data_IF_240924689011
#
_entry.id   IF_240924689011
#
_cell.length_a   1.000
_cell.length_b   1.000
_cell.length_c   1.000
_cell.angle_alpha   90.00
_cell.angle_beta   90.00
_cell.angle_gamma   90.00
#
_symmetry.space_group_name_H-M   'P 1'
#
loop_
_entity.id
_entity.type
_entity.pdbx_description
1 polymer ?
#
# COMPACT_ATOMS: atom_id res chain seq x y z
N UNK A 1 22.29 5.33 -11.43
CA UNK A 1 21.97 4.77 -10.09
C UNK A 1 21.47 3.39 -10.51
N UNK A 2 21.27 2.93 -9.04
CA UNK A 2 21.21 1.65 -8.68
C UNK A 2 19.75 0.92 -9.10
N UNK A 3 19.44 0.04 -9.55
CA UNK A 3 17.96 -0.77 -9.59
C UNK A 3 17.56 -0.65 -8.65
N UNK A 4 16.45 -1.21 -8.55
CA UNK A 4 15.38 -1.16 -7.51
C UNK A 4 15.56 -3.00 -7.01
N UNK A 5 15.72 -3.63 -7.28
CA UNK A 5 16.16 -5.09 -6.68
C UNK A 5 17.76 -4.77 -6.50
N UNK A 6 18.91 -4.07 -6.91
CA UNK A 6 20.03 -4.05 -6.54
C UNK A 6 19.69 -3.39 -4.75
N UNK A 7 18.31 -2.42 -4.73
CA UNK A 7 18.45 -1.38 -3.48
C UNK A 7 17.92 -2.27 -2.49
N UNK A 8 17.25 -3.17 -3.04
CA UNK A 8 16.22 -4.48 -2.13
C UNK A 8 17.16 -5.82 -1.78
N UNK A 9 18.41 -5.73 -2.28
CA UNK A 9 19.05 -7.10 -2.38
C UNK A 9 18.48 -8.52 -2.75
N UNK A 10 17.64 -8.51 -3.48
CA UNK A 10 16.94 -9.51 -3.53
C UNK A 10 15.85 -8.88 -5.06
N UNK A 11 15.57 -10.17 -5.77
CA UNK A 11 14.23 -9.75 -6.75
C UNK A 11 13.19 -9.76 -6.19
N UNK A 12 11.91 -9.11 -6.93
CA UNK A 12 10.62 -8.91 -6.34
C UNK A 12 9.84 -10.40 -6.63
N UNK A 13 9.36 -10.28 -5.59
CA UNK A 13 9.02 -12.13 -5.67
C UNK A 13 7.26 -11.76 -6.34
N UNK A 14 7.58 -12.23 -7.32
CA UNK A 14 6.34 -12.09 -8.19
C UNK A 14 4.64 -12.92 -8.08
N UNK A 15 4.97 -13.93 -7.04
CA UNK A 15 3.93 -14.48 -6.32
C UNK A 15 3.00 -13.70 -5.07
N UNK A 16 4.85 -13.26 -3.94
CA UNK A 16 3.89 -12.23 -3.62
C UNK A 16 3.30 -11.04 -4.06
N UNK A 17 3.91 -10.17 -5.01
CA UNK A 17 3.32 -9.38 -5.75
C UNK A 17 1.82 -9.21 -5.75
N UNK A 18 1.76 -10.62 -6.80
CA UNK A 18 0.49 -11.10 -7.06
C UNK A 18 -0.42 -11.32 -6.14
N UNK A 19 -0.54 -11.93 -4.79
CA UNK A 19 -1.25 -11.45 -4.05
C UNK A 19 -1.67 -10.17 -3.34
N UNK A 20 -0.24 -9.36 -3.18
CA UNK A 20 -0.54 -8.05 -2.85
C UNK A 20 -1.37 -7.43 -3.99
N UNK A 21 -1.58 -7.43 -5.02
CA UNK A 21 -2.18 -6.88 -6.13
C UNK A 21 -3.89 -7.51 -5.78
N UNK A 22 -3.49 -8.84 -5.19
CA UNK A 22 -5.63 -9.11 -5.10
C UNK A 22 -5.93 -8.23 -3.51
N UNK A 23 -5.07 -8.23 -2.93
CA UNK A 23 -5.30 -7.70 -1.79
C UNK A 23 -5.81 -6.28 -1.67
N UNK A 24 -4.98 -5.56 -2.43
CA UNK A 24 -5.20 -3.70 -2.96
C UNK A 24 -6.08 -3.74 -3.60
N UNK A 25 -7.06 -4.41 -4.60
CA UNK A 25 -8.20 -4.38 -4.98
C UNK A 25 -9.31 -4.64 -4.28
N UNK A 26 -9.27 -5.70 -3.26
CA UNK A 26 -10.30 -6.51 -2.14
C UNK A 26 -10.48 -5.63 -1.45
N UNK A 27 -12.11 -5.81 -1.57
CA UNK A 27 -13.03 -4.52 -0.35
C UNK A 27 -12.98 -5.30 0.99
N UNK A 28 -12.68 -6.56 1.31
CA UNK A 28 -12.42 -7.64 2.73
C UNK A 28 -11.33 -6.85 3.38
N UNK A 29 -10.13 -5.80 2.99
CA UNK A 29 -9.55 -5.24 4.03
C UNK A 29 -10.31 -4.00 4.60
N UNK A 30 -11.41 -3.49 4.22
CA UNK A 30 -12.19 -2.60 4.79
C UNK A 30 -13.15 -2.98 5.57
N UNK A 31 -13.13 -3.00 6.28
CA UNK A 31 -14.06 -3.30 7.74
C UNK A 31 -15.81 -2.89 7.30
N UNK A 32 -15.97 -1.88 6.59
CA UNK A 32 -17.17 -1.51 5.66
C UNK A 32 -17.45 -2.42 4.60
N UNK A 33 -16.72 -3.01 4.32
CA UNK A 33 -16.64 -3.95 3.18
C UNK A 33 -16.90 -3.17 1.31
N UNK A 34 -16.83 -1.64 1.41
CA UNK A 34 -16.86 -0.58 0.70
C UNK A 34 -15.99 -0.03 0.03
N UNK A 35 -14.84 -0.50 0.40
CA UNK A 35 -14.09 0.46 0.08
C UNK A 35 -12.64 -0.31 0.11
N UNK A 36 -11.45 -0.53 -1.14
CA UNK A 36 -9.97 -0.91 -1.15
C UNK A 36 -8.96 0.19 -1.60
N UNK A 37 -7.94 -0.38 -1.46
CA UNK A 37 -6.58 0.34 -2.14
C UNK A 37 -6.85 1.05 -3.27
N UNK A 38 -7.37 0.18 -3.96
CA UNK A 38 -7.79 0.49 -5.46
C UNK A 38 -8.60 1.70 -5.35
N UNK A 39 -9.86 1.68 -4.43
CA UNK A 39 -10.71 3.06 -4.27
C UNK A 39 -10.40 4.28 -4.30
N UNK A 40 -9.01 4.55 -3.82
CA UNK A 40 -8.76 6.25 -3.79
C UNK A 40 -7.43 6.16 -5.06
N UNK A 41 -7.05 4.83 -5.53
CA UNK A 41 -5.50 4.49 -6.04
C UNK A 41 -5.71 3.35 -7.37
N UNK A 42 -6.20 4.49 -7.96
CA UNK A 42 -7.04 4.46 -9.42
C UNK A 42 -6.19 3.88 -9.89
N UNK A 43 -5.90 2.72 -10.79
CA UNK A 43 -4.52 2.49 -11.94
C UNK A 43 -4.67 2.84 -12.90
N UNK A 44 -5.50 2.89 -14.00
CA UNK A 44 -6.24 4.19 -14.92
C UNK A 44 -5.96 5.64 -14.55
N UNK A 45 -5.33 6.14 -13.22
CA UNK A 45 -5.10 7.18 -13.06
C UNK A 45 -3.29 7.40 -12.63
N UNK A 46 -3.07 6.79 -12.79
CA UNK A 46 -1.16 6.00 -12.60
C UNK A 46 -1.11 5.69 -10.88
N UNK A 47 -2.08 5.26 -10.13
CA UNK A 47 -2.12 4.48 -9.22
C UNK A 47 -2.30 5.50 -8.19
N UNK A 48 -3.10 6.94 -8.52
CA UNK A 48 -3.63 8.27 -8.20
C UNK A 48 -5.14 8.41 -8.15
N UNK A 49 -5.75 9.01 -7.58
CA UNK A 49 -7.05 9.72 -7.10
C UNK A 49 -7.90 9.97 -8.31
N UNK A 50 -8.77 9.65 -8.35
CA UNK A 50 -9.86 9.82 -9.76
C UNK A 50 -10.57 11.18 -9.78
N UNK A 51 -10.55 11.62 -7.73
CA UNK A 51 -10.89 12.78 -7.11
C UNK A 51 -10.10 13.78 -6.73
N UNK A 52 -10.43 15.20 -7.13
CA UNK A 52 -9.99 16.19 -6.26
C UNK A 52 -9.85 16.16 -4.55
N UNK A 53 -10.86 15.43 -3.70
CA UNK A 53 -10.66 15.23 -2.31
C UNK A 53 -10.94 13.56 -2.68
N UNK A 54 -10.08 12.93 -1.88
CA UNK A 54 -10.42 11.65 -1.82
C UNK A 54 -11.82 10.80 -1.32
N UNK A 55 -12.29 9.97 -1.66
CA UNK A 55 -13.35 9.53 -1.13
C UNK A 55 -13.39 7.85 -0.80
N UNK A 56 -13.48 8.00 0.85
CA UNK A 56 -12.80 5.92 1.46
C UNK A 56 -14.19 5.85 1.07
N UNK A 57 -15.04 5.45 2.48
CA UNK A 57 -16.22 4.22 2.92
C UNK A 57 -17.43 5.05 2.61
N UNK A 58 -18.60 4.06 2.28
CA UNK A 58 -19.98 5.54 2.60
C UNK A 58 -19.97 5.86 1.15
N UNK A 59 -19.41 5.03 0.36
CA UNK A 59 -19.36 5.49 -1.35
C UNK A 59 -20.42 4.21 -2.28
N UNK A 60 -20.39 4.82 -3.55
CA UNK A 60 -21.42 4.33 -4.35
C UNK A 60 -20.92 3.29 -4.76
N UNK A 61 -19.73 2.40 -4.53
CA UNK A 61 -19.25 1.28 -5.34
C UNK A 61 -18.47 1.75 -6.43
N UNK A 62 -18.63 2.81 -7.00
CA UNK A 62 -17.49 3.27 -8.21
C UNK A 62 -16.35 3.89 -8.07
N UNK A 63 -15.37 3.25 -9.08
CA UNK A 63 -14.19 3.42 -9.22
C UNK A 63 -14.25 4.49 -10.24
N UNK A 64 -13.48 6.09 -10.10
CA UNK A 64 -13.64 7.27 -11.16
C UNK A 64 -14.04 8.28 -10.65
N UNK A 65 -13.82 8.98 -11.89
CA UNK A 65 -14.50 10.63 -11.19
C UNK A 65 -16.17 10.84 -11.07
N UNK A 66 -16.68 9.03 -11.01
CA UNK A 66 -18.68 9.62 -10.70
C UNK A 66 -18.42 8.43 -9.68
N UNK A 67 -17.44 8.53 -8.37
CA UNK A 67 -17.30 8.20 -7.15
C UNK A 67 -17.83 9.17 -6.30
N UNK A 68 -19.07 8.71 -5.50
CA UNK A 68 -19.57 10.12 -4.64
C UNK A 68 -19.67 9.01 -3.65
N UNK A 69 -19.43 9.79 -2.01
CA UNK A 69 -19.75 9.76 -0.67
C UNK A 69 -19.00 10.60 0.10
N UNK A 70 -18.53 10.90 1.60
CA UNK A 70 -18.48 11.65 2.18
C UNK A 70 -16.46 11.59 1.96
N UNK A 71 -16.03 12.87 1.78
CA UNK A 71 -15.07 13.40 1.28
C UNK A 71 -13.71 12.87 2.48
N UNK A 72 -12.74 12.52 2.27
CA UNK A 72 -11.50 12.92 3.44
C UNK A 72 -10.58 14.24 3.44
N UNK A 73 -9.66 14.54 3.85
CA UNK A 73 -9.13 16.01 4.11
C UNK A 73 -8.35 15.91 2.84
N UNK A 74 -8.51 15.10 2.07
CA UNK A 74 -6.96 15.45 0.77
C UNK A 74 -7.30 14.20 -0.71
N UNK A 75 -6.49 14.81 -1.47
CA UNK A 75 -6.46 13.57 -2.41
C UNK A 75 -5.42 12.81 -2.12
N UNK A 76 -5.97 11.57 -2.55
CA UNK A 76 -4.61 10.59 -2.21
C UNK A 76 -3.49 10.79 -2.94
N UNK A 77 -2.41 10.22 -2.90
CA UNK A 77 -1.22 10.75 -3.37
C UNK A 77 -0.76 9.67 -4.82
N UNK A 78 0.22 9.58 -5.47
CA UNK A 78 0.12 8.71 -6.63
C UNK A 78 1.06 7.67 -5.69
N UNK A 79 0.74 6.39 -6.23
CA UNK A 79 1.46 5.35 -5.54
C UNK A 79 2.64 4.62 -6.74
N UNK A 80 2.99 4.98 -7.97
CA UNK A 80 3.98 5.15 -8.89
C UNK A 80 5.04 5.74 -8.04
N UNK A 81 5.80 4.76 -8.23
CA UNK A 81 7.46 4.91 -7.89
C UNK A 81 7.68 5.07 -6.00
N UNK A 82 6.49 5.47 -5.33
CA UNK A 82 6.83 5.11 -3.92
C UNK A 82 7.97 4.62 -3.56
N UNK A 83 8.04 3.41 -3.62
CA UNK A 83 9.72 2.99 -3.15
C UNK A 83 10.59 3.70 -3.15
N UNK A 84 10.93 4.40 -3.76
CA UNK A 84 12.21 5.31 -3.91
C UNK A 84 11.94 6.60 -2.68
N UNK A 85 10.81 7.13 -2.22
CA UNK A 85 10.57 8.37 -1.49
C UNK A 85 10.85 7.57 0.02
N UNK A 86 11.55 8.68 0.51
CA UNK A 86 11.96 8.57 2.18
C UNK A 86 11.14 9.34 2.88
N UNK A 87 10.29 9.95 2.10
CA UNK A 87 8.77 10.48 2.17
C UNK A 87 7.57 10.59 1.75
N UNK A 88 6.27 10.07 2.50
CA UNK A 88 5.10 9.89 2.18
C UNK A 88 3.96 10.81 2.59
N UNK A 89 3.12 10.87 2.23
CA UNK A 89 2.27 11.47 2.31
C UNK A 89 2.34 13.77 1.80
N UNK A 90 1.23 14.08 1.96
CA UNK A 90 1.67 15.51 1.50
C UNK A 90 2.57 16.50 2.45
N UNK A 91 1.84 16.09 3.87
CA UNK A 91 2.73 16.45 5.10
C UNK A 91 3.75 15.75 5.55
N UNK A 92 4.63 15.27 4.46
CA UNK A 92 5.82 13.84 4.92
C UNK A 92 5.09 13.47 6.68
N UNK A 93 3.93 12.95 6.60
CA UNK A 93 4.21 12.34 7.98
C UNK A 93 4.30 10.94 8.05
N UNK A 94 4.97 10.33 7.38
CA UNK A 94 4.88 8.61 7.11
C UNK A 94 6.46 9.20 6.60
N UNK A 95 7.92 8.81 7.36
CA UNK A 95 9.22 9.14 7.02
C UNK A 95 9.99 8.16 7.75
N UNK A 96 11.10 7.70 6.56
CA UNK A 96 12.14 6.77 7.43
C UNK A 96 12.80 8.06 7.73
N UNK A 97 13.67 7.98 8.95
CA UNK A 97 14.49 8.61 9.81
C UNK A 97 16.01 8.77 9.36
N UNK A 98 15.94 7.50 8.55
CA UNK A 98 17.62 7.54 7.73
C UNK A 98 17.60 8.11 6.82
N UNK A 99 16.14 9.00 6.00
CA UNK A 99 15.96 9.24 4.68
C UNK A 99 16.44 8.81 3.13
N UNK A 100 16.51 7.15 3.95
CA UNK A 100 15.82 5.97 2.94
C UNK A 100 15.30 4.88 3.01
N UNK A 101 13.92 4.59 2.68
CA UNK A 101 12.88 3.77 2.85
C UNK A 101 13.50 2.67 2.91
N UNK A 102 14.47 2.19 2.45
CA UNK A 102 14.95 0.87 2.68
C UNK A 102 16.00 0.56 3.56
N UNK A 103 16.03 1.39 4.22
CA UNK A 103 16.69 1.56 5.63
C UNK A 103 16.01 1.81 6.88
N UNK A 104 15.99 1.10 7.65
CA UNK A 104 15.10 0.93 8.93
C UNK A 104 16.27 1.36 10.15
N UNK A 105 17.18 1.74 9.64
CA UNK A 105 18.24 1.43 11.51
C UNK A 105 18.15 3.11 12.10
N UNK A 106 17.34 3.56 11.47
CA UNK A 106 16.86 4.71 12.53
C UNK A 106 15.58 5.06 12.67
N UNK A 107 14.57 4.05 11.71
CA UNK A 107 13.33 3.59 11.92
C UNK A 107 12.42 4.32 11.48
N UNK A 108 11.07 3.97 11.40
CA UNK A 108 10.01 4.63 10.54
C UNK A 108 9.55 5.33 11.35
N UNK A 109 8.81 6.53 11.09
CA UNK A 109 8.83 7.98 11.67
C UNK A 109 6.81 7.70 11.44
N UNK A 110 5.77 7.48 11.80
CA UNK A 110 4.14 7.89 11.75
C UNK A 110 3.67 9.03 12.68
N UNK A 111 2.36 9.13 12.43
CA UNK A 111 1.59 9.97 13.86
C UNK A 111 1.31 9.16 14.33
N UNK A 112 0.82 9.58 15.99
CA UNK A 112 0.10 8.57 16.64
C UNK A 112 -0.75 8.30 15.85
N UNK A 113 -1.46 7.28 17.13
CA UNK A 113 -1.00 6.84 17.62
C UNK A 113 -0.06 5.31 17.60
N UNK A 114 0.30 5.53 16.15
CA UNK A 114 1.39 4.24 15.40
C UNK A 114 3.37 4.84 16.10
N UNK A 115 3.35 5.59 16.33
CA UNK A 115 4.60 6.29 16.40
C UNK A 115 5.92 5.72 16.95
N UNK A 116 5.95 4.16 16.95
CA UNK A 116 7.45 3.58 17.53
C UNK A 116 7.35 1.79 17.21
N UNK A 117 5.66 1.44 16.61
CA UNK A 117 5.74 -0.26 16.52
C UNK A 117 6.25 -0.92 15.23
N UNK A 118 7.07 -0.39 14.28
CA UNK A 118 7.27 -1.02 13.11
C UNK A 118 8.26 -0.88 13.15
N UNK A 119 9.24 -0.84 13.86
CA UNK A 119 10.67 -0.41 13.74
C UNK A 119 10.94 -2.04 13.32
N UNK A 120 10.70 -3.28 13.07
CA UNK A 120 10.92 -4.29 12.28
C UNK A 120 10.69 -4.41 10.90
N UNK A 121 10.06 -4.05 10.43
CA UNK A 121 9.88 -3.54 9.03
C UNK A 121 10.87 -3.06 8.17
N UNK A 122 11.03 -4.28 6.76
CA UNK A 122 12.44 -3.82 6.65
C UNK A 122 12.39 -2.18 5.27
N UNK A 123 11.10 -2.13 5.17
CA UNK A 123 10.77 -1.21 3.87
C UNK A 123 9.26 -0.69 4.57
N UNK A 124 9.39 1.20 4.25
CA UNK A 124 8.48 1.84 4.54
C UNK A 124 7.22 1.66 4.43
N UNK A 125 7.57 1.02 2.57
CA UNK A 125 6.31 0.94 2.11
C UNK A 125 5.73 -0.36 2.94
N UNK A 126 5.63 -1.29 3.55
CA UNK A 126 5.32 -2.14 4.12
C UNK A 126 5.23 -1.64 5.57
N UNK A 127 5.42 -0.89 6.27
CA UNK A 127 5.05 -0.59 7.27
C UNK A 127 3.86 1.21 6.86
N UNK A 128 3.80 1.74 5.84
CA UNK A 128 2.96 2.60 5.44
C UNK A 128 1.68 1.43 5.38
N UNK A 129 1.62 0.24 4.51
CA UNK A 129 0.11 -0.79 4.66
C UNK A 129 -0.33 -0.45 5.32
N UNK A 130 -0.17 -0.54 7.45
CA UNK A 130 -0.53 -0.72 8.43
C UNK A 130 -1.82 0.41 8.45
N UNK A 131 -1.36 1.44 7.90
CA UNK A 131 -1.88 2.61 8.51
C UNK A 131 -3.59 3.12 8.19
N UNK A 132 -4.01 2.71 6.51
CA UNK A 132 -5.51 3.26 6.05
C UNK A 132 -6.12 2.12 6.42
N UNK A 133 -6.41 0.87 6.52
CA UNK A 133 -7.12 -0.19 6.91
C UNK A 133 -7.89 0.68 8.84
N UNK A 134 -6.56 1.40 9.42
CA UNK A 134 -7.53 2.14 10.90
C UNK A 134 -7.80 3.21 10.47
N UNK A 135 -7.56 3.93 9.37
CA UNK A 135 -8.33 5.37 9.21
C UNK A 135 -9.76 4.82 9.02
N UNK A 136 -10.86 5.69 9.80
CA UNK A 136 -12.60 5.25 9.91
C UNK A 136 -12.73 5.78 8.43
N UNK A 137 -12.34 7.14 7.78
CA UNK A 137 -12.51 7.76 6.82
C UNK A 137 -12.22 6.95 5.41
N UNK A 138 -11.14 6.21 5.53
CA UNK A 138 -10.67 5.48 4.15
C UNK A 138 -11.05 4.29 4.44
N UNK A 139 -11.07 3.40 5.34
CA UNK A 139 -11.82 1.56 5.14
C UNK A 139 -11.59 1.55 6.10
N UNK A 140 -11.72 1.45 7.63
CA UNK A 140 -12.32 1.13 8.87
C UNK A 140 -14.03 1.41 9.18
N UNK A 141 -14.03 2.78 8.39
CA UNK A 141 -15.88 2.83 8.88
C UNK A 141 -16.08 3.50 9.97
N UNK A 142 -17.67 3.83 10.11
CA UNK A 142 -17.91 4.02 11.44
C UNK A 142 -19.06 3.56 12.32
N UNK A 143 -18.79 1.86 11.99
CA UNK A 143 -19.41 1.29 12.86
C UNK A 143 -19.34 1.28 14.01
N UNK A 144 -20.21 1.59 15.41
CA UNK A 144 -19.77 1.53 16.80
C UNK A 144 -19.00 0.82 17.50
N UNK A 145 -19.44 -0.54 16.70
CA UNK A 145 -18.28 -1.94 17.38
C UNK A 145 -16.44 -1.59 16.53
N UNK A 146 -16.50 -1.06 15.94
CA UNK A 146 -14.99 -0.45 15.16
C UNK A 146 -14.42 0.60 15.53
N UNK A 147 -15.22 1.83 15.88
CA UNK A 147 -14.62 2.95 16.57
C UNK A 147 -14.61 2.67 17.97
N UNK A 148 -14.78 1.43 18.62
CA UNK A 148 -14.18 1.17 20.06
C UNK A 148 -13.16 0.55 19.66
N UNK A 149 -12.31 -0.17 18.61
CA UNK A 149 -11.07 -1.22 18.67
C UNK A 149 -9.90 0.27 18.67
N UNK A 150 -8.98 0.18 18.77
CA UNK A 150 -7.81 0.60 18.55
C UNK A 150 -7.34 -0.06 17.23
N UNK A 151 -5.98 0.70 16.73
CA UNK A 151 -5.84 0.32 15.71
C UNK A 151 -4.86 -0.96 15.78
N UNK A 152 -4.50 -1.65 16.45
CA UNK A 152 -4.03 -3.03 16.87
C UNK A 152 -4.95 -4.00 16.38
N UNK A 153 -6.38 -3.78 17.21
CA UNK A 153 -7.75 -4.27 17.24
C UNK A 153 -8.44 -3.89 15.67
N UNK A 154 -8.11 -3.49 14.83
CA UNK A 154 -8.55 -3.17 13.67
C UNK A 154 -7.69 -3.66 12.95
N UNK A 155 -6.69 -4.19 13.11
CA UNK A 155 -5.81 -4.87 12.16
C UNK A 155 -5.94 -6.40 12.48
N UNK A 156 -6.18 -7.23 13.35
CA UNK A 156 -6.44 -7.69 14.25
C UNK A 156 -8.03 -8.73 13.50
N UNK A 157 -8.77 -7.64 13.52
CA UNK A 157 -9.61 -8.24 12.85
C UNK A 157 -9.70 -8.38 10.80
N UNK A 158 -9.13 -7.30 10.92
CA UNK A 158 -8.20 -7.43 9.40
C UNK A 158 -7.97 -8.90 8.49
N UNK A 159 -7.27 -9.12 9.65
CA UNK A 159 -6.17 -10.50 9.67
C UNK A 159 -6.96 -11.43 10.24
N UNK A 160 -7.81 -11.76 10.82
CA UNK A 160 -9.11 -13.09 11.48
C UNK A 160 -9.93 -12.94 9.98
N UNK A 161 -10.66 -11.95 9.37
CA UNK A 161 -11.41 -11.91 7.89
C UNK A 161 -10.30 -12.83 6.73
N UNK A 162 -8.84 -12.41 6.68
CA UNK A 162 -8.29 -13.19 5.94
C UNK A 162 -7.81 -14.79 6.30
N UNK A 163 -8.14 -15.15 7.64
CA UNK A 163 -7.98 -16.12 8.12
C UNK A 163 -9.07 -17.44 8.15
N UNK A 164 -10.25 -16.74 8.25
CA UNK A 164 -11.87 -17.41 8.03
C UNK A 164 -11.96 -17.46 6.20
N UNK A 165 -11.26 -16.73 5.21
CA UNK A 165 -11.31 -16.65 4.24
C UNK A 165 -9.90 -17.93 3.33
N UNK A 166 -10.62 -18.66 3.37
CA UNK A 166 -9.98 -20.19 2.61
C UNK A 166 -9.55 -19.72 1.36
N UNK A 167 -9.30 -19.58 0.41
CA UNK A 167 -8.74 -18.89 -0.79
C UNK A 167 -7.56 -18.04 0.18
N UNK A 168 -7.74 -16.99 0.87
CA UNK A 168 -6.52 -16.25 0.99
C UNK A 168 -5.36 -17.23 1.64
N UNK A 169 -6.22 -17.99 2.74
CA UNK A 169 -5.14 -19.11 3.14
C UNK A 169 -4.59 -19.89 2.41
N UNK A 170 -5.07 -20.22 1.36
CA UNK A 170 -4.45 -20.73 -0.07
C UNK A 170 -3.30 -20.05 -0.21
N UNK A 171 -3.45 -18.77 -0.60
CA UNK A 171 -2.92 -17.74 -1.25
C UNK A 171 -1.56 -17.35 -0.61
N UNK A 172 -1.50 -17.15 0.24
CA UNK A 172 -0.91 -17.23 1.52
C UNK A 172 0.51 -17.74 1.81
N UNK A 173 -0.04 -19.32 1.93
CA UNK A 173 0.73 -20.44 1.87
C UNK A 173 1.14 -20.91 0.91
N UNK A 174 1.27 -20.00 -0.21
CA UNK A 174 2.39 -20.28 -1.48
C UNK A 174 3.62 -19.05 -1.26
N UNK A 175 3.74 -18.26 -0.63
CA UNK A 175 4.38 -17.15 -0.32
C UNK A 175 4.85 -17.61 1.16
N UNK A 176 4.56 -18.06 1.82
CA UNK A 176 4.59 -17.71 3.31
C UNK A 176 4.30 -19.77 4.12
N UNK A 177 5.14 -20.01 3.97
CA UNK A 177 5.68 -21.46 4.39
C UNK A 177 5.02 -22.02 5.74
N UNK A 178 4.59 -20.82 6.81
CA UNK A 178 4.17 -21.22 7.96
C UNK A 178 2.78 -21.24 8.11
N UNK A 179 2.30 -20.41 6.87
CA UNK A 179 0.79 -20.52 6.58
C UNK A 179 0.33 -21.36 5.89
N UNK A 180 1.48 -22.06 4.82
CA UNK A 180 0.67 -23.55 4.62
C UNK A 180 0.93 -24.59 5.43
N UNK A 181 1.57 -24.41 6.65
CA UNK A 181 1.86 -25.50 7.85
C UNK A 181 1.09 -25.16 9.03
N UNK A 182 -0.28 -24.04 8.43
CA UNK A 182 -1.26 -24.00 9.68
C UNK A 182 -1.17 -22.74 10.50
N UNK A 183 -0.06 -22.45 10.16
CA UNK A 183 0.19 -20.69 10.74
C UNK A 183 -1.07 -19.74 10.68
N UNK A 184 -1.25 -18.76 11.04
CA UNK A 184 -2.23 -17.49 11.15
C UNK A 184 -1.92 -17.08 9.94
N UNK A 185 -1.96 -15.83 8.98
CA UNK A 185 -2.20 -15.03 8.57
C UNK A 185 -2.13 -13.88 9.42
N UNK A 186 -0.68 -13.09 9.27
CA UNK A 186 -0.76 -11.70 10.34
C UNK A 186 -0.52 -10.76 8.96
N UNK A 187 -0.92 -9.43 10.06
CA UNK A 187 -1.07 -8.52 9.37
C UNK A 187 0.10 -7.96 8.54
N UNK A 188 1.31 -7.97 9.82
CA UNK A 188 2.56 -8.11 8.46
C UNK A 188 3.00 -9.02 7.41
N UNK A 189 2.56 -10.04 7.15
CA UNK A 189 2.36 -10.48 6.00
C UNK A 189 1.59 -10.30 4.73
N UNK A 190 0.09 -9.38 5.24
CA UNK A 190 -0.75 -8.48 4.62
C UNK A 190 0.08 -7.10 4.09
N UNK A 191 0.98 -6.21 4.70
CA UNK A 191 1.85 -5.44 4.43
C UNK A 191 2.78 -5.71 3.78
N UNK A 192 3.30 -6.53 3.76
CA UNK A 192 4.77 -7.24 3.15
C UNK A 192 4.32 -7.34 1.34
N UNK A 193 3.12 -8.18 1.57
CA UNK A 193 2.45 -8.77 0.08
C UNK A 193 1.72 -7.36 -0.33
N UNK A 194 1.08 -6.28 0.13
CA UNK A 194 0.65 -4.72 -0.24
C UNK A 194 2.19 -4.18 -1.20
N UNK A 195 2.92 -4.46 -0.03
CA UNK A 195 4.47 -3.27 -0.80
C UNK A 195 4.78 -4.09 -1.99
N UNK A 196 5.23 -5.83 -1.87
CA UNK A 196 5.71 -6.05 -2.69
C UNK A 196 5.07 -5.98 -4.29
N UNK A 197 3.22 -5.94 -4.08
CA UNK A 197 3.12 -5.31 -5.50
C UNK A 197 3.41 -3.92 -5.64
N UNK A 198 3.64 -2.88 -4.97
CA UNK A 198 3.67 -1.82 -5.11
C UNK A 198 5.32 -1.36 -5.23
N UNK A 199 6.12 -2.48 -5.50
CA UNK A 199 7.48 -2.49 -5.78
C UNK A 199 7.51 -2.94 -8.05
N UNK A 200 6.23 -3.22 -8.03
CA UNK A 200 6.11 -3.65 -9.45
C UNK A 200 5.61 -2.50 -10.02
N UNK A 201 5.28 -1.57 -9.33
CA UNK A 201 4.95 0.52 -10.22
C UNK A 201 5.89 1.23 -10.22
N UNK A 202 7.18 0.43 -10.53
CA UNK A 202 8.16 1.18 -10.75
C UNK A 202 8.26 1.51 -12.10
N UNK A 203 8.34 3.05 -12.66
CA UNK A 203 8.25 2.99 -13.96
C UNK A 203 9.31 4.18 -13.96
N UNK A 204 10.43 4.46 -14.95
CA UNK A 204 11.74 4.88 -15.43
C UNK A 204 11.97 5.00 -16.81
N UNK A 205 11.27 4.53 -17.57
CA UNK A 205 11.22 5.13 -19.23
C UNK A 205 10.91 5.79 -19.54
N UNK A 206 10.14 6.75 -19.44
CA UNK A 206 9.64 7.74 -19.71
C UNK A 206 10.41 8.88 -20.55
N UNK A 207 9.64 9.82 -21.50
CA UNK A 207 10.71 10.17 -22.27
C UNK A 207 11.80 11.27 -21.81
N UNK A 208 10.90 11.86 -20.23
CA UNK A 208 11.86 12.86 -19.68
C UNK A 208 13.13 11.86 -18.86
N UNK A 209 12.58 10.60 -18.66
CA UNK A 209 13.93 9.44 -18.13
C UNK A 209 15.06 9.66 -18.89
N UNK A 210 14.36 8.86 -20.42
CA UNK A 210 15.62 9.01 -21.02
C UNK A 210 16.48 10.23 -21.42
N UNK A 211 15.65 11.08 -21.88
CA UNK A 211 16.43 12.77 -21.51
C UNK A 211 17.09 12.64 -20.49
N UNK A 212 17.10 12.71 -18.98
CA UNK A 212 17.78 12.91 -17.83
C UNK A 212 18.92 11.83 -17.75
N UNK A 213 18.69 10.82 -18.57
CA UNK A 213 19.92 9.53 -18.58
C UNK A 213 20.59 10.31 -19.85
N UNK A 214 20.73 11.70 -20.24
CA UNK A 214 21.50 11.68 -21.63
C UNK A 214 21.15 10.72 -22.74
N UNK A 215 20.48 9.89 -23.42
CA UNK A 215 19.83 9.44 -24.21
C UNK A 215 19.10 10.34 -24.88
N UNK A 216 19.94 11.21 -25.87
CA UNK A 216 19.53 11.79 -26.88
C UNK A 216 18.45 11.13 -27.87
N UNK A 217 17.29 11.08 -28.33
CA UNK A 217 16.77 10.68 -29.01
C UNK A 217 17.33 11.86 -30.04
N UNK A 218 18.11 10.07 -30.89
CA UNK A 218 17.87 10.17 -32.37
C UNK A 218 16.96 10.24 -33.12
N UNK A 219 15.89 11.54 -33.31
CA UNK A 219 15.47 12.22 -34.40
C UNK A 219 16.79 12.44 -35.60
N UNK A 220 16.60 10.89 -36.16
CA UNK A 220 17.60 10.51 -37.32
C UNK A 220 17.04 9.48 -37.96
N UNK A 221 16.10 9.77 -38.73
CA UNK A 221 15.43 8.90 -39.80
C UNK A 221 14.01 8.40 -39.54
N UNK A 222 13.05 9.00 -39.65
CA UNK A 222 11.98 8.82 -40.67
C UNK A 222 11.53 9.92 -41.89
#
# INVERSE_FOLDING_TARGET
>A
GSTLEQRLGRRIDRKLADLGRLAFHDTLLGLNNDNSCSGCHAANRGFGDSQSIAIGVENNNIVGPDRTGPRNQRRAPIVLNNVFYPRLMWNSRFASLSGNPFDNSGGFQFPPPESFSLSNLSHLLTAQAFIPVTENVEMAGFDPAVLALNHDGIRSVVAERLNANNEYRRLFGKSFPEVRNGAPITYEMLGRAIAEFEFTLVFADAPLDRFARGHRRGHEND
#
